data_IF_403955297879
#
_entry.id   IF_403955297879
#
_cell.length_a   1.000
_cell.length_b   1.000
_cell.length_c   1.000
_cell.angle_alpha   90.00
_cell.angle_beta   90.00
_cell.angle_gamma   90.00
#
_symmetry.space_group_name_H-M   'P 1'
#
loop_
_entity.id
_entity.type
_entity.pdbx_description
1 polymer ?
#
# COMPACT_ATOMS: atom_id res chain seq x y z
N UNK A 1 -3.19 14.45 30.11
CA UNK A 1 -3.55 14.95 28.50
C UNK A 1 -4.44 13.49 27.89
N UNK A 2 -5.52 13.70 27.17
CA UNK A 2 -5.79 12.78 26.69
C UNK A 2 -4.91 12.69 25.05
N UNK A 3 -4.70 12.01 24.74
CA UNK A 3 -3.97 11.72 22.57
C UNK A 3 -4.83 12.32 21.87
N UNK A 4 -5.97 12.76 21.77
CA UNK A 4 -6.93 12.89 21.15
C UNK A 4 -6.11 12.83 19.44
N UNK A 5 -6.79 11.64 18.55
CA UNK A 5 -6.50 11.46 17.34
C UNK A 5 -6.67 12.90 15.91
N UNK A 6 -5.95 12.91 15.13
CA UNK A 6 -6.36 13.75 14.58
C UNK A 6 -6.10 13.21 13.34
N UNK A 7 -6.91 13.52 11.96
CA UNK A 7 -6.86 12.89 10.83
C UNK A 7 -6.69 14.18 9.41
N UNK A 8 -6.05 14.44 8.84
CA UNK A 8 -5.93 15.38 8.17
C UNK A 8 -6.45 14.96 6.67
N UNK A 9 -7.53 15.57 5.89
CA UNK A 9 -8.14 15.42 5.05
C UNK A 9 -8.68 17.21 4.35
N UNK A 10 -7.85 16.58 3.29
CA UNK A 10 -7.82 18.34 1.77
C UNK A 10 -7.28 19.10 2.76
N UNK A 11 -6.15 18.87 3.42
CA UNK A 11 -5.30 19.82 3.95
C UNK A 11 -5.92 20.78 5.26
N UNK A 12 -6.85 20.14 6.13
CA UNK A 12 -7.98 20.44 6.73
C UNK A 12 -7.47 19.52 8.26
N UNK A 13 -7.10 19.60 9.50
CA UNK A 13 -6.97 18.78 10.46
C UNK A 13 -8.45 18.54 10.88
N UNK A 14 -9.09 17.41 11.78
CA UNK A 14 -10.17 17.05 12.53
C UNK A 14 -9.71 15.99 13.38
N UNK A 15 -10.18 16.76 14.61
CA UNK A 15 -9.86 15.21 15.66
C UNK A 15 -11.07 14.47 14.92
N UNK A 16 -10.20 13.10 15.13
CA UNK A 16 -11.09 11.76 15.36
C UNK A 16 -12.68 11.89 15.89
N UNK A 17 -12.83 12.16 17.39
CA UNK A 17 -13.51 12.13 18.24
C UNK A 17 -14.73 13.01 17.69
N UNK A 18 -14.66 14.16 17.03
CA UNK A 18 -15.41 14.91 16.78
C UNK A 18 -15.98 14.75 15.67
N UNK A 19 -15.77 13.45 14.98
CA UNK A 19 -16.39 12.54 13.63
C UNK A 19 -17.55 12.35 14.03
N UNK A 20 -18.64 12.19 13.54
CA UNK A 20 -20.07 11.33 13.31
C UNK A 20 -19.55 9.64 12.89
N UNK A 21 -20.52 8.88 13.28
CA UNK A 21 -20.24 7.48 13.23
C UNK A 21 -20.38 7.49 12.17
N UNK A 22 -20.72 7.87 11.23
CA UNK A 22 -20.65 7.80 9.59
C UNK A 22 -19.36 7.66 9.04
N UNK A 23 -18.69 9.12 9.13
CA UNK A 23 -17.42 9.54 9.16
C UNK A 23 -16.11 8.60 9.37
N UNK A 24 -16.49 8.31 10.88
CA UNK A 24 -15.70 7.09 11.49
C UNK A 24 -15.70 5.94 10.45
N UNK A 25 -16.64 5.23 10.36
CA UNK A 25 -16.96 3.62 9.12
C UNK A 25 -16.50 4.30 8.01
N UNK A 26 -16.47 5.43 7.33
CA UNK A 26 -15.87 5.67 6.08
C UNK A 26 -14.29 5.69 6.31
N UNK A 27 -13.45 6.32 7.73
CA UNK A 27 -12.50 6.54 7.76
C UNK A 27 -11.59 4.95 7.97
N UNK A 28 -12.32 4.12 8.91
CA UNK A 28 -12.44 2.51 9.06
C UNK A 28 -11.83 1.62 7.26
N UNK A 29 -13.20 2.09 6.82
CA UNK A 29 -13.14 1.20 5.92
C UNK A 29 -11.82 1.69 5.02
N UNK A 30 -11.50 3.14 4.37
CA UNK A 30 -10.02 3.34 4.10
C UNK A 30 -8.94 3.07 4.31
N UNK A 31 -9.24 3.17 5.79
CA UNK A 31 -7.72 2.42 6.31
C UNK A 31 -7.48 0.91 5.66
N UNK A 32 -8.66 0.21 6.12
CA UNK A 32 -8.72 -1.43 5.62
C UNK A 32 -8.00 -1.29 3.97
N UNK A 33 -8.82 -0.16 2.89
CA UNK A 33 -8.25 -0.07 1.42
C UNK A 33 -6.93 0.15 1.40
N UNK A 34 -6.29 0.97 2.55
CA UNK A 34 -5.09 1.64 2.44
C UNK A 34 -3.61 0.03 2.22
N UNK A 35 -4.59 -0.59 3.63
CA UNK A 35 -3.54 -2.00 4.17
C UNK A 35 -3.76 -3.05 2.78
N UNK A 36 -4.52 -3.05 2.49
CA UNK A 36 -4.79 -3.87 1.70
C UNK A 36 -3.99 -3.38 -0.21
N UNK A 37 -4.32 -2.25 0.07
CA UNK A 37 -2.94 -1.42 -1.60
C UNK A 37 -1.79 -1.68 -0.79
N UNK A 38 -1.40 -1.18 -0.14
CA UNK A 38 0.27 -1.79 0.51
C UNK A 38 0.22 -3.49 0.10
N UNK A 39 -0.54 -4.08 0.75
CA UNK A 39 -0.20 -5.80 0.41
C UNK A 39 0.28 -6.70 -0.91
N UNK A 40 -0.86 -5.79 -1.61
CA UNK A 40 -0.96 -5.53 -3.33
C UNK A 40 0.50 -5.29 -3.56
N UNK A 41 1.06 -4.22 -3.42
CA UNK A 41 2.67 -3.35 -3.49
C UNK A 41 3.35 -4.30 -3.27
N UNK A 42 2.84 -4.82 -2.12
CA UNK A 42 4.75 -5.83 -1.54
C UNK A 42 4.35 -7.19 -2.44
N UNK A 43 3.06 -7.78 -3.16
CA UNK A 43 3.51 -9.22 -4.06
C UNK A 43 3.71 -8.44 -5.27
N UNK A 44 3.47 -7.39 -5.64
CA UNK A 44 4.12 -6.67 -7.29
C UNK A 44 5.67 -6.69 -7.10
N UNK A 45 5.98 -6.39 -6.15
CA UNK A 45 7.61 -6.11 -5.80
C UNK A 45 7.75 -7.02 -6.28
N UNK A 46 7.91 -8.57 -5.40
CA UNK A 46 8.07 -9.94 -5.36
C UNK A 46 8.16 -10.07 -6.64
N UNK A 47 6.86 -10.30 -6.93
CA UNK A 47 6.49 -10.53 -8.91
C UNK A 47 7.58 -10.06 -9.52
N UNK A 48 8.01 -8.62 -9.77
CA UNK A 48 8.72 -8.26 -10.32
C UNK A 48 10.45 -8.70 -10.68
N UNK A 49 10.54 -8.68 -9.00
CA UNK A 49 11.94 -9.36 -8.87
C UNK A 49 12.45 -10.83 -9.53
N UNK A 50 11.08 -11.28 -9.59
CA UNK A 50 11.19 -12.95 -9.91
C UNK A 50 11.29 -12.77 -11.35
N UNK A 51 10.75 -11.49 -12.04
CA UNK A 51 10.49 -11.08 -13.42
C UNK A 51 11.99 -10.84 -13.65
N UNK A 52 12.58 -10.35 -13.51
CA UNK A 52 14.07 -9.74 -13.49
C UNK A 52 14.76 -11.00 -13.23
N UNK A 53 14.54 -11.84 -12.36
CA UNK A 53 15.71 -13.33 -12.03
C UNK A 53 15.75 -13.91 -13.60
N UNK A 54 14.22 -14.08 -13.71
CA UNK A 54 14.11 -15.14 -14.94
C UNK A 54 14.39 -14.49 -16.27
N UNK A 55 14.42 -13.20 -16.39
CA UNK A 55 14.72 -12.51 -17.47
C UNK A 55 16.14 -12.60 -17.44
N UNK A 56 17.23 -12.18 -16.64
CA UNK A 56 18.83 -12.23 -16.71
C UNK A 56 19.08 -13.97 -17.03
N UNK A 57 18.72 -15.19 -16.30
CA UNK A 57 18.57 -16.33 -16.65
C UNK A 57 18.32 -16.97 -18.10
N UNK A 58 17.42 -16.23 -18.56
CA UNK A 58 17.17 -16.36 -20.21
C UNK A 58 17.67 -16.13 -21.29
N UNK A 59 18.39 -14.84 -20.40
CA UNK A 59 19.22 -13.86 -21.64
C UNK A 59 20.79 -15.17 -21.95
N UNK A 60 21.31 -15.53 -20.49
CA UNK A 60 22.22 -16.56 -20.25
C UNK A 60 22.21 -17.64 -21.18
N UNK A 61 21.00 -18.55 -21.12
CA UNK A 61 20.83 -19.45 -21.48
C UNK A 61 21.01 -19.10 -23.01
N UNK A 62 20.19 -18.02 -23.85
CA UNK A 62 20.36 -17.88 -25.20
C UNK A 62 21.65 -17.58 -25.73
N UNK A 63 22.68 -16.65 -25.08
CA UNK A 63 23.79 -16.51 -24.97
C UNK A 63 24.67 -17.32 -25.26
N UNK A 64 24.95 -18.28 -24.38
CA UNK A 64 25.61 -19.22 -24.26
C UNK A 64 25.61 -20.59 -25.32
N UNK A 65 24.36 -20.16 -26.06
CA UNK A 65 23.80 -21.45 -27.27
C UNK A 65 24.71 -21.13 -28.47
N UNK A 66 25.88 -19.58 -28.52
CA UNK A 66 26.29 -18.81 -29.21
C UNK A 66 27.49 -18.78 -29.67
#
# INVERSE_FOLDING_TARGET
MEKQGTITINNKEYIIENLDDNAKAQLLSIQMCDQEIARHKAQMAIAETAKMAYSRALIEAVESEH
#
